data_IF_211677814147
#
_entry.id   IF_211677814147
#
_cell.length_a   1.000
_cell.length_b   1.000
_cell.length_c   1.000
_cell.angle_alpha   90.00
_cell.angle_beta   90.00
_cell.angle_gamma   90.00
#
_symmetry.space_group_name_H-M   'P 1'
#
loop_
_entity.id
_entity.type
_entity.pdbx_description
1 polymer ?
#
# COMPACT_ATOMS: atom_id res chain seq x y z
N UNK A 1 7.21 30.37 3.47
CA UNK A 1 8.14 29.72 3.08
C UNK A 1 9.30 29.98 3.97
N UNK A 2 9.70 30.72 4.89
CA UNK A 2 10.71 30.73 6.05
C UNK A 2 10.61 30.50 7.21
N UNK A 3 9.22 29.92 7.56
CA UNK A 3 8.92 29.18 8.60
C UNK A 3 9.10 27.74 8.64
N UNK A 4 8.91 27.20 7.44
CA UNK A 4 9.00 26.04 6.88
C UNK A 4 10.32 25.26 7.40
N UNK A 5 11.65 26.15 7.22
CA UNK A 5 12.88 25.94 6.79
C UNK A 5 13.44 25.82 8.60
N UNK A 6 12.64 26.81 9.16
CA UNK A 6 12.95 27.14 11.19
C UNK A 6 12.63 25.39 11.57
N UNK A 7 11.99 24.62 11.45
CA UNK A 7 11.38 23.44 11.90
C UNK A 7 12.12 22.20 11.31
N UNK A 8 13.26 22.13 10.06
CA UNK A 8 13.68 21.18 9.56
C UNK A 8 14.93 20.13 10.80
N UNK A 9 15.62 21.71 11.66
CA UNK A 9 16.85 21.42 12.05
C UNK A 9 16.08 20.20 13.22
N UNK A 10 15.16 21.05 13.58
CA UNK A 10 14.64 20.41 15.05
C UNK A 10 14.25 18.81 14.56
N UNK A 11 13.47 18.50 13.26
CA UNK A 11 12.91 17.33 13.12
C UNK A 11 14.04 16.62 12.85
N UNK A 12 15.27 16.60 12.58
CA UNK A 12 16.35 16.54 12.36
C UNK A 12 16.93 15.69 13.29
N UNK A 13 16.92 16.16 14.74
CA UNK A 13 17.51 16.41 15.54
C UNK A 13 16.23 15.33 16.16
N UNK A 14 15.65 15.21 16.49
CA UNK A 14 14.64 14.76 16.67
C UNK A 14 14.39 12.95 16.24
N UNK A 15 14.57 12.93 14.90
CA UNK A 15 14.81 11.72 14.26
C UNK A 15 16.06 10.88 14.69
N UNK A 16 17.10 11.68 14.72
CA UNK A 16 18.66 11.09 15.34
C UNK A 16 18.37 10.65 15.93
N UNK A 17 18.13 11.43 17.49
CA UNK A 17 17.53 10.83 19.03
C UNK A 17 16.60 9.87 18.90
N UNK A 18 15.35 9.68 18.49
CA UNK A 18 14.80 8.09 17.67
C UNK A 18 15.64 7.21 17.72
N UNK A 19 16.58 7.35 17.27
CA UNK A 19 18.14 6.24 16.88
C UNK A 19 18.56 5.96 17.61
N UNK A 20 18.63 6.86 18.78
CA UNK A 20 19.44 6.59 19.82
C UNK A 20 21.22 7.32 19.43
N UNK A 21 21.49 7.77 18.43
CA UNK A 21 22.72 8.14 17.60
C UNK A 21 23.08 9.59 18.34
N UNK A 22 24.15 9.71 18.75
CA UNK A 22 24.88 11.13 19.33
C UNK A 22 25.35 11.80 17.53
N UNK A 23 25.97 12.95 17.80
CA UNK A 23 25.93 13.95 16.42
C UNK A 23 27.13 13.12 15.94
N UNK A 24 28.06 13.16 16.63
CA UNK A 24 29.46 12.48 15.78
C UNK A 24 28.91 11.38 15.03
N UNK A 25 27.90 10.38 15.29
CA UNK A 25 27.47 8.99 14.94
C UNK A 25 26.93 9.72 13.37
N UNK A 26 26.25 10.39 13.66
CA UNK A 26 25.21 10.62 12.28
C UNK A 26 26.12 11.45 11.43
N UNK A 27 26.90 12.30 11.99
CA UNK A 27 27.74 12.96 11.01
C UNK A 27 28.84 12.59 10.15
N UNK A 28 29.15 11.22 10.80
CA UNK A 28 30.33 10.42 10.25
C UNK A 28 29.70 9.70 9.15
N UNK A 29 28.40 8.61 9.64
CA UNK A 29 27.42 7.88 8.42
C UNK A 29 26.85 9.02 7.52
N UNK A 30 26.83 10.38 7.89
CA UNK A 30 26.45 11.24 6.59
C UNK A 30 27.79 11.85 6.02
N UNK A 31 29.12 11.33 6.10
CA UNK A 31 30.12 12.63 5.61
C UNK A 31 29.57 13.50 5.32
N UNK A 32 29.42 14.09 6.62
CA UNK A 32 29.33 15.54 6.98
C UNK A 32 30.26 15.81 8.56
N UNK A 33 30.73 17.05 8.81
CA UNK A 33 31.32 17.55 9.91
C UNK A 33 30.14 17.53 11.38
N UNK A 34 30.57 17.03 12.04
CA UNK A 34 29.64 16.77 13.56
C UNK A 34 29.59 18.84 13.87
N UNK A 35 30.25 19.64 13.63
CA UNK A 35 30.03 21.11 13.76
C UNK A 35 29.01 21.44 12.44
N UNK A 36 28.34 20.79 11.72
CA UNK A 36 27.70 21.41 10.31
C UNK A 36 26.45 20.69 10.76
N UNK A 37 26.57 19.34 11.19
CA UNK A 37 25.22 18.68 11.37
C UNK A 37 24.80 19.96 12.80
N UNK A 38 25.48 20.35 13.64
CA UNK A 38 24.82 20.48 14.98
C UNK A 38 24.58 22.03 14.74
N UNK A 39 25.03 23.24 13.95
CA UNK A 39 24.22 23.78 12.53
C UNK A 39 22.92 23.85 12.40
N UNK A 40 22.90 22.83 11.71
CA UNK A 40 22.20 22.27 11.00
C UNK A 40 20.40 21.98 11.88
N UNK A 41 21.31 21.78 12.98
CA UNK A 41 20.00 21.00 13.99
C UNK A 41 19.57 22.14 15.04
N UNK A 42 20.67 22.84 14.91
CA UNK A 42 19.79 24.36 16.07
C UNK A 42 19.37 25.47 14.75
N UNK A 43 19.44 25.29 13.69
CA UNK A 43 18.92 26.10 12.83
C UNK A 43 19.95 26.89 12.09
N UNK A 44 21.34 27.14 12.69
CA UNK A 44 22.31 28.06 12.96
C UNK A 44 22.59 28.11 11.24
N UNK A 45 22.61 27.04 10.30
CA UNK A 45 22.74 26.83 9.04
C UNK A 45 21.66 26.80 8.29
N UNK A 46 21.58 27.14 7.17
CA UNK A 46 20.58 26.80 5.91
C UNK A 46 20.62 25.30 5.61
N UNK A 47 19.40 24.63 5.47
CA UNK A 47 19.10 23.59 4.82
C UNK A 47 19.37 23.68 3.47
N UNK A 48 20.17 23.01 3.10
CA UNK A 48 20.51 22.14 1.70
C UNK A 48 20.03 21.00 1.09
N UNK A 49 19.56 21.10 0.24
CA UNK A 49 19.55 19.18 -0.48
C UNK A 49 20.84 18.33 -0.35
N UNK A 50 21.82 18.80 -0.50
CA UNK A 50 23.21 18.25 -0.86
C UNK A 50 23.44 17.26 1.36
N UNK A 51 22.99 18.66 2.14
CA UNK A 51 23.19 17.73 3.08
C UNK A 51 21.69 17.54 3.72
N UNK A 52 20.88 17.32 3.52
CA UNK A 52 19.29 16.79 3.80
C UNK A 52 19.37 15.35 2.87
N UNK A 53 20.05 15.20 1.69
CA UNK A 53 19.75 13.58 1.07
C UNK A 53 20.78 12.60 2.18
N UNK A 54 21.73 12.69 2.18
CA UNK A 54 22.79 12.17 3.17
C UNK A 54 21.83 11.69 4.21
N UNK A 55 22.04 12.74 5.31
CA UNK A 55 20.87 12.70 6.31
C UNK A 55 19.95 11.80 6.59
N UNK A 56 18.73 12.09 5.57
CA UNK A 56 17.62 10.99 5.78
C UNK A 56 17.67 10.06 5.55
N UNK A 57 18.65 9.41 4.19
CA UNK A 57 18.81 8.16 3.57
C UNK A 57 19.96 7.36 4.90
N UNK A 58 20.56 7.82 5.68
CA UNK A 58 20.89 7.18 7.29
C UNK A 58 20.00 7.30 8.20
N UNK A 59 18.92 8.18 8.14
CA UNK A 59 18.08 8.33 9.50
C UNK A 59 17.17 7.34 8.77
N UNK A 60 16.64 6.90 7.23
CA UNK A 60 15.36 6.22 7.11
C UNK A 60 14.82 6.75 7.21
N UNK A 61 14.36 8.27 6.76
CA UNK A 61 13.17 9.40 6.80
C UNK A 61 13.02 9.57 5.68
N UNK A 62 11.93 10.38 4.96
CA UNK A 62 11.41 10.84 4.01
C UNK A 62 12.11 12.31 4.16
N UNK A 63 12.89 13.09 2.75
CA UNK A 63 12.88 14.70 2.99
C UNK A 63 11.51 15.32 3.65
N UNK A 64 10.22 14.82 2.87
CA UNK A 64 9.53 15.28 3.25
C UNK A 64 8.80 15.25 4.45
N UNK A 65 9.28 14.25 5.19
CA UNK A 65 8.88 13.98 7.10
C UNK A 65 9.76 14.99 7.59
N UNK A 66 10.48 15.91 6.76
CA UNK A 66 11.16 17.35 7.34
C UNK A 66 10.48 18.62 7.44
N UNK A 67 9.81 18.40 6.25
CA UNK A 67 10.08 19.45 5.95
C UNK A 67 7.81 20.16 5.65
N UNK A 68 7.22 19.27 6.28
CA UNK A 68 6.17 19.00 6.56
C UNK A 68 5.42 19.77 7.15
N UNK A 69 4.24 20.49 7.47
CA UNK A 69 4.11 21.34 8.52
C UNK A 69 3.00 20.67 9.33
N UNK A 70 2.38 19.43 9.68
CA UNK A 70 1.97 18.77 10.62
C UNK A 70 2.13 17.34 10.06
N UNK A 71 1.73 16.15 11.12
CA UNK A 71 1.76 15.22 11.59
C UNK A 71 1.54 14.39 10.21
N UNK A 72 2.09 13.29 9.32
CA UNK A 72 1.44 13.26 7.99
C UNK A 72 -0.10 12.60 8.74
N UNK A 73 -1.03 12.79 7.27
CA UNK A 73 -2.09 12.03 7.55
C UNK A 73 -2.37 10.49 7.26
N UNK A 74 -2.67 9.74 8.32
CA UNK A 74 -1.87 8.26 8.34
C UNK A 74 -2.77 7.65 7.35
N UNK A 75 -4.32 8.51 6.74
CA UNK A 75 -5.20 7.76 5.86
C UNK A 75 -4.10 7.42 4.15
N UNK A 76 -4.42 6.18 3.97
CA UNK A 76 -4.13 6.03 3.07
C UNK A 76 -5.08 6.23 1.68
N UNK A 77 -4.15 7.40 0.70
CA UNK A 77 -5.20 7.88 -0.40
C UNK A 77 -4.65 7.74 -1.46
N UNK A 78 -5.20 6.79 -1.90
CA UNK A 78 -4.36 6.10 -3.30
C UNK A 78 -5.49 6.04 -4.26
N UNK A 79 -5.52 6.39 -5.49
CA UNK A 79 -6.50 5.22 -6.75
C UNK A 79 -6.45 4.39 -6.68
N UNK A 80 -7.63 3.92 -6.92
CA UNK A 80 -8.05 2.10 -7.24
C UNK A 80 -7.75 1.77 -8.73
N UNK A 81 -7.19 1.00 -9.01
CA UNK A 81 -6.99 0.72 -10.76
C UNK A 81 -7.71 -0.26 -10.77
N UNK A 82 -8.15 -0.10 -11.97
CA UNK A 82 -9.48 -1.00 -12.55
C UNK A 82 -8.23 -1.62 -13.85
N UNK A 83 -8.21 -3.11 -13.35
CA UNK A 83 -7.40 -4.18 -14.49
C UNK A 83 -7.88 -5.19 -14.88
N UNK A 84 -8.15 -5.90 -15.83
CA UNK A 84 -8.71 -7.46 -15.75
C UNK A 84 -10.55 -7.31 -15.64
N UNK A 85 -10.86 -6.65 -15.62
CA UNK A 85 -12.17 -6.37 -14.96
C UNK A 85 -12.19 -6.38 -13.55
N UNK A 86 -11.01 -6.85 -12.93
CA UNK A 86 -10.77 -6.46 -11.24
C UNK A 86 -10.64 -4.84 -10.73
N UNK A 87 -10.84 -4.52 -8.97
CA UNK A 87 -10.75 -3.35 -8.70
C UNK A 87 -9.68 -3.45 -8.12
N UNK A 88 -8.69 -2.55 -7.95
CA UNK A 88 -7.64 -2.94 -7.38
C UNK A 88 -7.31 -1.76 -6.21
N UNK A 89 -7.82 -1.79 -4.75
CA UNK A 89 -7.33 -0.41 -4.07
C UNK A 89 -6.21 -0.78 -3.48
N UNK A 90 -5.00 0.00 -3.26
CA UNK A 90 -3.67 0.16 -2.52
C UNK A 90 -4.47 0.44 -0.91
N UNK A 91 -3.67 -0.85 0.04
CA UNK A 91 -4.57 -0.05 1.03
C UNK A 91 -3.06 0.04 2.02
N UNK A 92 -1.96 0.32 1.49
CA UNK A 92 -0.35 0.89 1.89
C UNK A 92 0.13 2.15 1.32
N UNK A 93 0.69 2.67 1.42
CA UNK A 93 1.13 4.00 1.23
C UNK A 93 2.50 3.74 0.25
N UNK A 94 3.06 4.40 -0.85
CA UNK A 94 3.64 4.12 -1.62
C UNK A 94 5.31 4.33 -0.83
N UNK A 95 5.58 3.10 -1.35
CA UNK A 95 7.07 2.34 -0.91
C UNK A 95 7.13 1.90 0.42
N UNK A 96 5.97 1.45 1.08
CA UNK A 96 6.17 0.47 1.84
C UNK A 96 6.46 -0.90 1.69
N UNK A 97 7.12 -1.09 2.31
CA UNK A 97 7.97 -2.51 2.76
C UNK A 97 6.68 -3.69 2.18
N UNK A 98 5.53 -3.73 2.83
CA UNK A 98 4.62 -4.34 2.44
C UNK A 98 3.56 -3.54 1.34
N UNK A 99 3.52 -4.72 1.09
CA UNK A 99 1.98 -3.96 -0.52
C UNK A 99 0.94 -4.99 0.04
N UNK A 100 0.46 -3.88 0.60
CA UNK A 100 -1.49 -4.39 1.03
C UNK A 100 -2.36 -3.98 0.19
N UNK A 101 -3.31 -4.75 -0.60
CA UNK A 101 -4.69 -4.36 -1.21
C UNK A 101 -5.87 -4.69 -0.92
N UNK A 102 -7.08 -4.34 -1.09
CA UNK A 102 -8.10 -4.85 -1.67
C UNK A 102 -8.20 -4.76 -2.81
N UNK A 103 -8.64 -6.34 -3.49
CA UNK A 103 -8.77 -6.26 -4.47
C UNK A 103 -10.19 -7.32 -4.98
N UNK A 104 -10.95 -6.35 -5.44
CA UNK A 104 -12.28 -7.46 -6.15
C UNK A 104 -12.67 -7.55 -7.53
N UNK A 105 -12.58 -9.10 -7.29
CA UNK A 105 -12.59 -9.83 -8.33
C UNK A 105 -13.94 -10.01 -9.09
N UNK A 106 -14.01 -9.89 -10.42
CA UNK A 106 -15.90 -9.26 -11.03
C UNK A 106 -15.83 -11.28 -10.86
N UNK A 107 -17.35 -11.26 -10.89
CA UNK A 107 -18.14 -12.33 -11.24
C UNK A 107 -17.24 -12.82 -12.60
N UNK A 108 -16.76 -13.84 -12.62
CA UNK A 108 -16.48 -14.18 -13.88
C UNK A 108 -16.93 -15.83 -13.88
N UNK A 109 -17.24 -16.15 -15.42
CA UNK A 109 -17.36 -17.78 -15.88
C UNK A 109 -16.29 -18.10 -15.86
N UNK A 110 -15.05 -17.47 -16.20
CA UNK A 110 -13.50 -18.30 -16.78
C UNK A 110 -12.92 -18.70 -15.89
N UNK A 111 -12.02 -19.22 -15.58
CA UNK A 111 -10.74 -19.39 -15.06
C UNK A 111 -9.63 -18.66 -15.21
N UNK A 112 -9.41 -17.89 -14.75
CA UNK A 112 -7.89 -17.03 -14.75
C UNK A 112 -6.78 -17.95 -15.01
N UNK A 113 -6.07 -17.52 -15.94
CA UNK A 113 -4.59 -18.38 -16.22
C UNK A 113 -3.77 -18.33 -14.92
N UNK A 114 -2.97 -19.91 -14.74
CA UNK A 114 -2.08 -19.63 -13.65
C UNK A 114 -0.96 -18.64 -13.89
N UNK A 115 -0.84 -18.06 -12.73
CA UNK A 115 0.81 -17.12 -12.77
C UNK A 115 1.55 -18.06 -12.05
N UNK A 116 2.78 -17.95 -11.77
CA UNK A 116 4.50 -18.10 -11.06
C UNK A 116 4.90 -16.55 -11.50
N UNK A 117 5.51 -16.78 -10.03
CA UNK A 117 6.35 -15.41 -9.52
C UNK A 117 7.36 -15.35 -8.52
N UNK A 118 8.35 -15.03 -7.96
CA UNK A 118 8.91 -14.81 -6.76
C UNK A 118 8.19 -14.14 -5.69
N UNK A 119 7.92 -14.94 -4.59
CA UNK A 119 7.33 -14.14 -3.47
C UNK A 119 6.72 -15.13 -2.53
N UNK A 120 6.08 -14.62 -1.41
CA UNK A 120 4.77 -14.88 -0.93
C UNK A 120 3.23 -14.00 -1.12
N UNK A 121 2.56 -15.19 -1.01
CA UNK A 121 1.16 -14.02 -1.02
C UNK A 121 0.42 -14.59 0.19
N UNK A 122 -0.25 -13.95 0.73
CA UNK A 122 -1.06 -14.06 2.22
C UNK A 122 -2.30 -13.15 1.75
N UNK A 123 -3.75 -13.88 1.40
CA UNK A 123 -4.85 -13.42 0.91
C UNK A 123 -6.22 -13.36 2.43
N UNK A 124 -6.77 -13.00 2.29
CA UNK A 124 -8.16 -12.94 3.58
C UNK A 124 -9.52 -12.29 2.66
N UNK A 125 -10.75 -13.84 2.91
CA UNK A 125 -11.74 -13.49 2.39
C UNK A 125 -12.84 -11.95 2.66
N UNK A 126 -12.79 -10.96 2.40
CA UNK A 126 -13.96 -9.89 3.16
C UNK A 126 -15.72 -10.46 2.80
N UNK A 127 -15.20 -10.75 1.56
CA UNK A 127 -16.83 -10.84 0.88
C UNK A 127 -17.02 -11.77 -0.28
N UNK A 128 -17.79 -13.07 -0.35
CA UNK A 128 -18.00 -13.50 -1.87
C UNK A 128 -17.58 -14.85 -1.56
N UNK A 129 -17.34 -15.51 -2.68
CA UNK A 129 -16.30 -16.91 -2.59
C UNK A 129 -15.00 -16.68 -3.46
N UNK A 130 -14.06 -16.60 -2.99
CA UNK A 130 -12.88 -17.28 -4.06
C UNK A 130 -12.70 -18.52 -4.40
N UNK A 131 -12.01 -18.70 -5.92
CA UNK A 131 -11.59 -19.61 -6.11
C UNK A 131 -10.59 -19.35 -6.28
N UNK A 132 -9.40 -20.49 -5.35
CA UNK A 132 -8.24 -20.20 -5.72
C UNK A 132 -7.41 -21.52 -6.09
N UNK A 133 -6.57 -21.85 -7.48
CA UNK A 133 -6.26 -22.63 -7.99
C UNK A 133 -4.61 -22.84 -7.36
N UNK A 134 -4.18 -23.60 -7.02
CA UNK A 134 -2.70 -23.20 -6.48
C UNK A 134 -1.86 -24.99 -6.29
N UNK A 135 -1.44 -25.06 -8.02
CA UNK A 135 -0.84 -26.31 -8.21
C UNK A 135 -1.50 -26.85 -8.99
N UNK A 136 -2.57 -28.41 -8.29
CA UNK A 136 -3.03 -29.41 -8.63
C UNK A 136 -4.26 -29.05 -7.88
N UNK A 137 -4.41 -28.30 -6.42
CA UNK A 137 -4.87 -28.09 -5.94
C UNK A 137 -6.55 -26.95 -6.42
N UNK A 138 -7.99 -26.83 -6.28
CA UNK A 138 -8.80 -26.49 -6.27
C UNK A 138 -9.37 -26.25 -5.46
N UNK A 139 -9.21 -24.57 -4.72
CA UNK A 139 -10.24 -24.10 -3.03
C UNK A 139 -10.78 -23.28 -3.55
N UNK A 140 -12.02 -23.63 -2.80
CA UNK A 140 -13.01 -22.30 -2.82
C UNK A 140 -12.89 -22.01 -1.31
N UNK A 141 -12.30 -20.48 -1.13
CA UNK A 141 -12.22 -19.77 0.30
C UNK A 141 -13.82 -19.16 0.22
N UNK A 142 -14.37 -18.99 1.53
CA UNK A 142 -15.21 -18.44 2.12
C UNK A 142 -15.27 -17.10 2.35
N UNK A 143 -15.98 -16.21 3.34
CA UNK A 143 -15.93 -15.34 3.56
C UNK A 143 -15.38 -15.33 5.17
N UNK A 144 -13.81 -14.65 5.82
CA UNK A 144 -13.44 -15.10 6.83
C UNK A 144 -12.09 -15.97 6.76
N UNK A 145 -11.95 -16.55 5.60
CA UNK A 145 -11.25 -17.65 5.35
C UNK A 145 -10.03 -17.31 4.56
N UNK A 146 -8.86 -17.42 5.06
CA UNK A 146 -7.47 -16.94 4.76
C UNK A 146 -6.49 -18.12 4.14
N UNK A 147 -5.79 -18.01 3.01
CA UNK A 147 -4.59 -18.66 2.20
C UNK A 147 -3.19 -17.88 2.23
N UNK A 148 -2.27 -18.62 2.49
CA UNK A 148 -0.79 -18.32 2.04
C UNK A 148 -0.47 -19.36 1.63
N UNK A 149 0.53 -18.63 0.56
CA UNK A 149 1.09 -19.72 -0.49
C UNK A 149 2.62 -19.18 -1.02
N UNK A 150 3.45 -20.27 -1.39
CA UNK A 150 4.87 -19.53 -1.94
C UNK A 150 4.22 -19.48 -3.90
N UNK A 151 4.63 -18.06 -4.22
CA UNK A 151 3.71 -17.50 -5.34
C UNK A 151 4.85 -18.32 -6.72
N UNK A 152 5.73 -19.06 -6.17
CA UNK A 152 6.36 -20.12 -7.32
C UNK A 152 5.17 -21.11 -7.32
N UNK A 153 4.76 -21.85 -6.95
CA UNK A 153 3.51 -22.69 -7.29
C UNK A 153 2.85 -21.98 -8.17
N UNK A 154 2.51 -22.68 -9.22
CA UNK A 154 1.27 -21.85 -10.06
C UNK A 154 -0.24 -21.85 -9.27
N UNK A 155 -0.52 -20.41 -9.57
CA UNK A 155 -1.47 -20.47 -9.36
C UNK A 155 -2.17 -19.30 -9.77
N UNK A 156 -3.54 -19.31 -9.56
CA UNK A 156 -4.80 -17.94 -10.11
C UNK A 156 -5.80 -17.75 -9.27
N UNK A 157 -6.54 -16.63 -9.06
CA UNK A 157 -7.71 -16.39 -8.43
C UNK A 157 -8.72 -15.97 -9.31
N UNK A 158 -10.03 -15.99 -8.99
CA UNK A 158 -11.39 -15.77 -9.24
C UNK A 158 -12.37 -15.47 -8.65
N UNK A 159 -13.39 -15.07 -8.57
CA UNK A 159 -14.37 -15.02 -7.91
C UNK A 159 -15.51 -16.61 -8.34
N UNK A 160 -15.93 -16.72 -7.04
CA UNK A 160 -16.87 -17.86 -7.19
C UNK A 160 -18.39 -17.97 -7.23
N UNK A 161 -19.33 -18.70 -7.66
CA UNK A 161 -20.60 -18.57 -7.10
C UNK A 161 -21.56 -17.68 -7.91
N UNK A 162 -21.16 -16.90 -9.60
CA UNK A 162 -21.33 -15.79 -10.02
C UNK A 162 -21.77 -14.51 -9.47
N UNK A 163 -20.99 -13.88 -7.96
CA UNK A 163 -21.07 -12.55 -7.77
C UNK A 163 -19.32 -12.50 -7.09
N UNK A 164 -19.66 -11.26 -6.89
CA UNK A 164 -18.20 -10.34 -6.99
C UNK A 164 -17.53 -11.24 -5.61
N UNK A 165 -16.27 -11.35 -6.04
CA UNK A 165 -15.38 -11.58 -4.14
C UNK A 165 -14.58 -10.37 -4.17
N UNK A 166 -14.45 -10.25 -2.40
CA UNK A 166 -13.26 -9.15 -2.02
C UNK A 166 -12.56 -9.65 -1.35
N UNK A 167 -11.26 -9.74 -1.85
CA UNK A 167 -10.16 -9.78 -0.78
C UNK A 167 -9.36 -8.80 -0.28
N UNK A 168 -8.40 -9.27 0.92
CA UNK A 168 -7.22 -8.26 1.31
C UNK A 168 -6.19 -8.91 0.91
N UNK A 169 -5.11 -8.96 0.02
CA UNK A 169 -4.41 -9.49 -0.50
C UNK A 169 -2.94 -8.64 0.01
N UNK A 170 -1.84 -9.57 0.72
CA UNK A 170 -0.53 -9.10 1.19
C UNK A 170 0.62 -9.75 -0.15
N UNK A 171 1.92 -8.93 -0.09
CA UNK A 171 2.46 -9.59 -0.85
C UNK A 171 3.69 -8.62 -0.34
N UNK A 172 5.00 -9.41 -0.49
CA UNK A 172 6.31 -8.73 -0.28
C UNK A 172 6.80 -8.22 -1.60
N UNK A 173 7.62 -7.23 -1.83
CA UNK A 173 8.23 -6.48 -3.49
C UNK A 173 8.51 -6.97 -4.07
N UNK A 174 8.77 -8.45 -4.20
CA UNK A 174 9.42 -9.15 -5.28
C UNK A 174 7.43 -9.78 -5.86
N UNK A 175 6.52 -10.30 -5.39
CA UNK A 175 5.44 -10.82 -5.53
C UNK A 175 4.71 -9.44 -6.33
N UNK A 176 4.54 -8.06 -5.78
CA UNK A 176 4.05 -6.83 -6.53
C UNK A 176 4.21 -6.68 -7.61
N UNK A 177 5.00 -7.54 -8.31
CA UNK A 177 5.40 -6.32 -9.93
C UNK A 177 4.79 -7.52 -10.37
N UNK A 178 4.01 -8.77 -10.34
CA UNK A 178 3.65 -9.35 -11.12
C UNK A 178 1.82 -9.27 -11.59
N UNK A 179 1.80 -9.00 -9.81
CA UNK A 179 -0.18 -8.65 -9.74
C UNK A 179 -0.25 -7.11 -10.27
N UNK A 180 0.79 -5.93 -9.83
CA UNK A 180 0.42 -4.82 -10.47
C UNK A 180 1.38 -4.30 -11.69
N UNK A 181 2.03 -4.89 -12.28
CA UNK A 181 2.62 -4.03 -13.52
C UNK A 181 3.00 -5.78 -14.35
N UNK A 182 2.73 -6.03 -15.10
CA UNK A 182 2.41 -7.12 -16.69
C UNK A 182 3.61 -6.24 -17.36
N UNK A 183 4.65 -6.63 -17.23
CA UNK A 183 6.24 -6.30 -18.07
C UNK A 183 5.11 -7.03 -19.57
N UNK A 184 5.55 -6.10 -20.65
CA UNK A 184 5.34 -7.00 -22.06
C UNK A 184 3.76 -7.14 -22.34
N UNK A 185 3.83 -6.38 -23.00
CA UNK A 185 2.71 -5.97 -24.28
C UNK A 185 2.49 -7.18 -24.68
N UNK A 186 0.99 -7.14 -24.43
CA UNK A 186 0.09 -7.49 -25.54
C UNK A 186 -1.15 -6.19 -25.36
N UNK A 187 -1.55 -5.90 -26.35
CA UNK A 187 -2.72 -4.57 -26.29
C UNK A 187 -3.76 -5.13 -25.32
N UNK A 188 -3.58 -4.87 -24.50
CA UNK A 188 -4.85 -4.51 -23.18
C UNK A 188 -5.07 -3.42 -22.83
N UNK A 189 -6.39 -3.20 -22.83
CA UNK A 189 -6.78 -1.52 -22.28
C UNK A 189 -6.04 -0.86 -21.28
N UNK A 190 -5.76 0.31 -21.53
CA UNK A 190 -5.31 1.05 -20.25
C UNK A 190 -5.60 1.09 -18.78
N UNK A 191 -4.57 0.51 -18.24
CA UNK A 191 -5.52 0.63 -16.87
C UNK A 191 -6.16 2.19 -15.97
N UNK A 192 -7.81 1.84 -16.26
CA UNK A 192 -8.31 3.26 -15.46
C UNK A 192 -8.15 3.30 -14.26
N UNK A 193 -8.07 4.52 -13.58
CA UNK A 193 -7.84 5.58 -12.88
C UNK A 193 -8.97 5.93 -12.12
N UNK A 194 -9.90 5.32 -11.39
CA UNK A 194 -11.24 5.67 -10.70
C UNK A 194 -11.07 6.31 -9.16
N UNK A 195 -11.89 7.37 -9.07
CA UNK A 195 -11.57 8.49 -7.76
C UNK A 195 -12.45 7.11 -6.72
N UNK A 196 -11.29 7.48 -5.87
CA UNK A 196 -11.38 6.80 -4.45
C UNK A 196 -13.02 6.79 -3.80
N UNK A 197 -13.93 7.86 -4.08
CA UNK A 197 -15.35 8.11 -3.73
C UNK A 197 -16.30 7.17 -4.94
N UNK A 198 -15.57 6.45 -5.48
CA UNK A 198 -16.49 5.84 -6.38
C UNK A 198 -17.40 4.25 -5.72
N UNK A 199 -16.85 3.60 -4.36
CA UNK A 199 -16.94 2.52 -4.34
C UNK A 199 -17.07 1.62 -2.90
N UNK A 200 -18.14 3.16 -2.28
CA UNK A 200 -18.82 2.47 -1.26
C UNK A 200 -20.35 2.94 -1.63
N UNK A 201 -20.84 2.09 -2.57
CA UNK A 201 -22.52 2.06 -2.29
C UNK A 201 -22.95 1.26 -1.32
N UNK A 202 -23.18 1.28 0.24
CA UNK A 202 -23.86 0.79 0.87
C UNK A 202 -25.23 0.32 0.23
N UNK A 203 -25.25 -0.97 -0.19
CA UNK A 203 -26.58 -1.72 -0.43
C UNK A 203 -27.57 -1.99 0.79
N UNK A 204 -28.12 -1.06 1.73
CA UNK A 204 -28.67 -0.93 2.77
C UNK A 204 -30.31 -1.25 2.25
N UNK A 205 -30.51 -2.60 1.94
CA UNK A 205 -31.94 -3.06 1.84
C UNK A 205 -33.07 -2.63 3.13
N UNK A 206 -33.62 -1.16 2.85
CA UNK A 206 -34.31 -1.11 3.50
C UNK A 206 -35.67 -2.01 3.85
N UNK A 207 -36.13 -2.83 4.44
CA UNK A 207 -37.04 -3.49 5.01
C UNK A 207 -38.32 -2.19 5.27
N UNK A 208 -39.00 -2.45 4.70
CA UNK A 208 -40.26 -1.67 5.18
C UNK A 208 -41.20 -2.22 5.46
N UNK A 209 -41.58 -2.11 6.90
CA UNK A 209 -42.05 -3.00 7.62
C UNK A 209 -43.85 -2.37 7.54
N UNK A 210 -44.74 -3.07 6.65
CA UNK A 210 -46.31 -2.37 6.56
C UNK A 210 -46.83 -2.39 8.40
N UNK A 211 -47.45 -1.38 8.99
CA UNK A 211 -48.47 -0.89 10.16
C UNK A 211 -49.48 -2.07 9.85
N UNK A 212 -50.14 -1.99 10.22
CA UNK A 212 -51.73 -2.48 10.33
C UNK A 212 -52.34 -1.54 10.83
N UNK A 213 -53.41 -0.60 10.71
CA UNK A 213 -54.54 -0.17 10.47
C UNK A 213 -55.85 -0.95 11.16
N UNK A 214 -55.93 -0.89 12.37
CA UNK A 214 -56.79 -0.63 13.05
C UNK A 214 -58.38 0.35 12.76
N UNK A 215 -59.14 -0.52 12.15
CA UNK A 215 -60.13 0.45 12.08
C UNK A 215 -61.27 -0.34 13.02
#
# INVERSE_FOLDING_TARGET
MVELLGQVGARLRAARKARGWTLEELAARASISASTLSRLESGKRQASLELLVPLTRQLGIRLDDLIADEAPDPRVRRPVIRRDGMLIAPLAPEGSPIHTYKITYPAARECAELKVHEGYEWLYVLSGRLRLRLGEQDLILTRGEAAEFDTRTPHAMSAAGGRPAQVISIFNETGMRMHTHSGQVRDQEPAQIVPAEAGIADSGAGRGHPHPSNG
#
